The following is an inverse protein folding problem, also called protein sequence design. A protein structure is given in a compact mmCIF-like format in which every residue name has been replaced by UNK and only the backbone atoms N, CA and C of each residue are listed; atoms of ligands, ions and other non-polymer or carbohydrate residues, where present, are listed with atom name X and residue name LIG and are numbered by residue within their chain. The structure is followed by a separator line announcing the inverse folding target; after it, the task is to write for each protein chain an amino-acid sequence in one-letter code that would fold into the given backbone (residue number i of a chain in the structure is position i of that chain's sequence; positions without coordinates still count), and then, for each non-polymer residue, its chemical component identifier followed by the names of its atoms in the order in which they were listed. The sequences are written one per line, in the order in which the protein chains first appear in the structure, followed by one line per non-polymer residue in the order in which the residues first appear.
data_IF_489303712936
#
_entry.id   IF_489303712936
#
_cell.length_a   1.000
_cell.length_b   1.000
_cell.length_c   1.000
_cell.angle_alpha   90.00
_cell.angle_beta   90.00
_cell.angle_gamma   90.00
#
_symmetry.space_group_name_H-M   'P 1'
#
loop_
_entity.id
_entity.type
_entity.pdbx_description
1 polymer ?
#
# COMPACT_ATOMS: atom_id res chain seq x y z
N UNK A 1 7.24 -9.18 9.23
CA UNK A 1 7.67 -10.73 9.59
C UNK A 1 6.78 -10.16 11.03
N UNK A 2 5.55 -11.04 11.22
CA UNK A 2 4.55 -10.79 11.90
C UNK A 2 5.66 -12.08 13.40
N UNK A 3 4.61 -11.71 14.67
CA UNK A 3 5.10 -12.92 16.08
C UNK A 3 5.05 -14.00 15.54
N UNK A 4 5.46 -15.19 16.11
CA UNK A 4 5.06 -16.73 15.93
C UNK A 4 3.49 -16.81 16.23
N UNK A 5 3.24 -17.56 15.19
CA UNK A 5 1.55 -17.69 15.22
C UNK A 5 0.68 -17.23 14.09
N UNK A 6 1.20 -15.53 14.01
CA UNK A 6 0.53 -14.72 13.08
C UNK A 6 0.81 -14.59 11.75
N UNK A 7 -0.22 -14.68 10.76
CA UNK A 7 -0.28 -14.77 9.14
C UNK A 7 -0.59 -12.95 9.36
N UNK A 8 0.19 -12.42 8.17
CA UNK A 8 -0.49 -11.10 7.46
C UNK A 8 0.38 -10.79 6.17
N UNK A 9 0.08 -9.91 5.57
CA UNK A 9 0.64 -9.67 3.90
C UNK A 9 1.49 -8.08 3.99
N UNK A 10 2.75 -8.01 3.68
CA UNK A 10 3.22 -6.97 3.82
C UNK A 10 2.49 -5.83 2.71
N UNK A 11 2.23 -4.76 3.41
CA UNK A 11 1.02 -3.83 3.44
C UNK A 11 0.98 -2.69 4.20
N UNK A 12 -0.34 -1.43 4.41
CA UNK A 12 -0.56 -0.57 4.96
C UNK A 12 -1.35 -1.50 5.92
N UNK A 13 -1.16 -1.07 7.55
CA UNK A 13 -2.26 -1.55 8.09
C UNK A 13 -2.55 -0.23 9.31
N UNK A 14 -3.79 -0.04 9.73
CA UNK A 14 -4.37 1.34 10.03
C UNK A 14 -5.71 0.94 11.30
N UNK A 15 -5.52 1.97 12.25
CA UNK A 15 -6.46 2.07 13.18
C UNK A 15 -7.34 3.22 13.21
N UNK A 16 -8.57 3.48 13.76
CA UNK A 16 -9.11 4.50 14.41
C UNK A 16 -9.51 4.24 15.56
N UNK A 17 -9.76 5.74 16.34
CA UNK A 17 -10.43 6.17 17.46
C UNK A 17 -10.89 7.47 17.62
N UNK A 18 -11.69 7.43 18.72
CA UNK A 18 -12.42 9.05 18.35
C UNK A 18 -11.52 9.92 18.93
N UNK A 19 -10.25 9.84 19.63
CA UNK A 19 -9.32 10.48 19.93
C UNK A 19 -8.18 10.11 19.80
N UNK A 20 -6.73 10.58 19.82
CA UNK A 20 -5.63 10.37 19.93
C UNK A 20 -4.85 9.54 20.79
N UNK A 21 -5.33 9.09 21.84
CA UNK A 21 -5.08 8.49 22.85
C UNK A 21 -6.05 7.35 23.82
N UNK A 22 -7.16 7.62 22.11
CA UNK A 22 -8.51 6.60 22.69
C UNK A 22 -8.04 5.39 22.37
N UNK A 23 -9.67 4.16 22.60
CA UNK A 23 -9.05 2.79 22.53
C UNK A 23 -9.02 2.78 20.50
N UNK A 24 -8.12 2.28 20.47
CA UNK A 24 -8.15 1.98 18.80
C UNK A 24 -8.55 0.57 18.63
N UNK A 25 -9.35 1.07 17.39
CA UNK A 25 -9.84 -0.44 16.52
C UNK A 25 -9.24 -0.67 15.10
N UNK A 26 -8.87 -1.71 15.23
CA UNK A 26 -8.42 -2.08 13.52
C UNK A 26 -9.36 -1.70 12.30
N UNK A 27 -9.10 -0.84 11.78
CA UNK A 27 -9.66 -1.10 10.20
C UNK A 27 -10.23 -2.43 9.63
N UNK A 28 -11.07 -2.34 8.72
CA UNK A 28 -11.63 -3.61 8.31
C UNK A 28 -11.04 -4.72 9.10
N UNK A 29 -11.86 -5.10 10.41
CA UNK A 29 -11.79 -5.79 11.41
C UNK A 29 -10.37 -6.54 12.02
N UNK A 30 -9.06 -6.31 10.70
CA UNK A 30 -8.21 -6.94 10.84
C UNK A 30 -6.76 -5.78 11.33
N UNK A 31 -7.27 -4.53 10.57
CA UNK A 31 -6.14 -3.46 10.58
C UNK A 31 -5.77 -3.41 8.73
N UNK A 32 -5.73 -4.56 8.34
CA UNK A 32 -5.19 -4.00 7.03
C UNK A 32 -6.10 -3.34 5.98
N UNK A 33 -5.63 -2.91 5.39
CA UNK A 33 -6.29 -1.31 4.44
C UNK A 33 -5.43 -1.72 3.51
N UNK A 34 -4.45 -1.71 3.17
CA UNK A 34 -3.64 -2.00 1.16
C UNK A 34 -2.86 -3.66 1.76
N UNK A 35 -2.83 -4.19 1.03
CA UNK A 35 -2.03 -5.54 0.98
C UNK A 35 -1.53 -5.51 -0.44
N UNK A 36 0.42 -5.89 -0.51
CA UNK A 36 0.79 -5.84 -1.67
C UNK A 36 -0.16 -7.52 -2.55
N UNK A 37 0.15 -7.42 -3.55
CA UNK A 37 -0.25 -8.68 -4.28
C UNK A 37 0.68 -10.33 -3.67
N UNK A 38 -0.30 -11.03 -3.44
CA UNK A 38 0.16 -12.39 -2.65
C UNK A 38 1.03 -12.77 -3.42
N UNK A 39 1.14 -13.10 -5.09
CA UNK A 39 2.54 -13.04 -6.18
C UNK A 39 3.56 -12.42 -5.94
N UNK A 40 3.18 -11.15 -5.74
CA UNK A 40 4.11 -10.39 -5.51
C UNK A 40 4.47 -9.37 -4.11
N UNK A 41 4.51 -10.16 -3.14
CA UNK A 41 4.23 -9.46 -1.94
C UNK A 41 4.90 -8.53 -1.65
N UNK A 42 6.32 -8.46 -2.10
CA UNK A 42 7.34 -7.38 -1.51
C UNK A 42 7.05 -6.31 -2.71
N UNK A 43 6.50 -5.46 -3.66
CA UNK A 43 5.71 -4.53 -4.67
C UNK A 43 6.21 -3.44 -4.34
N UNK A 44 5.60 -3.35 -2.68
CA UNK A 44 5.61 -1.95 -3.07
C UNK A 44 5.93 -1.98 -1.40
N UNK A 45 6.21 -0.41 -0.58
CA UNK A 45 6.86 -0.54 1.06
C UNK A 45 6.76 1.10 1.28
N UNK A 46 6.63 1.58 2.13
CA UNK A 46 7.37 3.07 2.87
C UNK A 46 5.13 3.69 2.24
N UNK A 47 4.46 3.23 2.53
CA UNK A 47 3.17 3.15 2.61
C UNK A 47 2.70 4.94 3.18
N UNK A 48 2.50 6.13 2.48
CA UNK A 48 2.34 7.19 3.46
C UNK A 48 1.02 7.59 2.97
N UNK A 49 -0.03 7.78 3.78
CA UNK A 49 -1.69 8.40 3.87
C UNK A 49 -1.34 10.01 3.60
N UNK A 50 -2.10 10.20 3.21
CA UNK A 50 -2.65 11.94 3.23
C UNK A 50 -4.00 12.38 2.37
N UNK A 51 -4.83 13.02 3.34
CA UNK A 51 -6.10 13.28 2.98
C UNK A 51 -6.54 14.12 1.47
N UNK A 52 -7.23 13.78 0.71
CA UNK A 52 -7.85 14.32 0.19
C UNK A 52 -9.04 15.12 -0.59
N UNK A 53 -9.35 15.96 -0.05
CA UNK A 53 -11.11 16.11 0.04
C UNK A 53 -11.99 14.65 1.12
N UNK A 54 -12.74 14.18 0.05
CA UNK A 54 -13.28 13.23 0.96
C UNK A 54 -12.74 11.94 0.72
N UNK A 55 -11.82 11.52 0.37
CA UNK A 55 -10.75 10.48 -0.28
C UNK A 55 -9.07 10.83 0.52
N UNK A 56 -8.90 9.41 0.80
CA UNK A 56 -7.57 9.15 1.60
C UNK A 56 -6.82 8.83 0.29
N UNK A 57 -5.46 9.60 0.18
CA UNK A 57 -4.27 9.06 -1.24
C UNK A 57 -3.48 8.59 -0.37
N UNK A 58 -3.17 7.36 -0.72
CA UNK A 58 -1.99 6.73 -0.46
C UNK A 58 -0.48 6.50 -1.26
N UNK A 59 0.73 6.81 -1.15
CA UNK A 59 1.62 6.65 -1.64
C UNK A 59 2.63 5.73 -1.17
N UNK A 60 3.51 4.93 -1.83
CA UNK A 60 4.50 4.01 -1.84
C UNK A 60 5.64 4.23 -3.03
N UNK A 61 6.58 3.69 -2.80
CA UNK A 61 7.79 3.16 -3.62
C UNK A 61 7.74 1.66 -4.34
N UNK A 62 7.95 1.47 -5.58
CA UNK A 62 8.18 0.43 -5.90
C UNK A 62 9.44 -0.38 -5.14
N UNK A 63 9.32 -1.67 -4.77
CA UNK A 63 10.56 -2.00 -4.25
C UNK A 63 11.40 -3.31 -4.91
N UNK A 64 10.40 -4.25 -5.18
CA UNK A 64 10.72 -5.60 -6.29
C UNK A 64 9.17 -5.82 -6.61
N UNK A 65 9.46 -5.90 -7.96
CA UNK A 65 8.24 -6.45 -8.61
C UNK A 65 8.21 -7.67 -8.89
N UNK A 66 9.41 -8.22 -8.87
CA UNK A 66 9.17 -9.49 -9.51
C UNK A 66 9.79 -10.75 -9.04
N UNK A 67 10.02 -10.47 -7.12
CA UNK A 67 10.36 -11.19 -6.63
C UNK A 67 9.09 -12.29 -5.75
N UNK A 68 9.12 -13.16 -5.91
CA UNK A 68 7.73 -13.82 -5.61
C UNK A 68 8.24 -14.96 -4.51
N UNK A 69 8.15 -14.48 -3.36
CA UNK A 69 9.26 -15.86 -2.27
C UNK A 69 7.87 -15.11 -1.04
N UNK A 70 8.39 -16.39 0.02
CA UNK A 70 8.10 -15.78 1.08
C UNK A 70 8.51 -14.86 1.93
N UNK A 71 10.15 -14.19 2.20
CA UNK A 71 10.97 -13.58 2.64
C UNK A 71 11.31 -12.90 1.25
N UNK A 72 11.84 -11.70 1.69
CA UNK A 72 13.26 -10.98 1.14
C UNK A 72 14.85 -11.73 1.68
N UNK A 73 15.14 -12.72 2.40
CA UNK A 73 16.15 -13.19 2.66
C UNK A 73 16.57 -13.89 1.24
N UNK A 74 16.11 -14.30 0.16
CA UNK A 74 15.80 -14.55 -1.17
C UNK A 74 16.90 -13.72 -2.18
N UNK A 75 16.62 -12.10 -1.54
CA UNK A 75 17.61 -11.29 -2.10
C UNK A 75 19.29 -11.34 -1.89
N UNK A 76 19.49 -11.75 -0.41
CA UNK A 76 20.21 -11.08 0.09
C UNK A 76 21.40 -12.60 -0.69
N UNK A 77 20.62 -13.87 -1.08
CA UNK A 77 21.41 -14.92 -1.36
C UNK A 77 22.25 -14.67 -3.07
N UNK A 78 21.79 -13.21 -3.66
CA UNK A 78 21.68 -12.74 -5.20
C UNK A 78 22.99 -11.75 -4.71
N UNK A 79 23.30 -11.91 -6.09
CA UNK A 79 24.88 -10.75 -6.40
C UNK A 79 24.50 -9.66 -6.34
N UNK A 80 25.64 -8.86 -5.72
CA UNK A 80 25.26 -7.16 -5.39
C UNK A 80 24.69 -6.61 -6.57
N UNK A 81 25.16 -6.86 -8.48
CA UNK A 81 24.95 -6.83 -9.17
C UNK A 81 22.88 -6.99 -9.71
N UNK A 82 22.83 -8.14 -9.43
CA UNK A 82 21.11 -8.26 -9.46
C UNK A 82 20.77 -8.05 -8.56
N UNK A 83 21.17 -7.57 -7.30
CA UNK A 83 20.68 -7.07 -5.93
C UNK A 83 20.00 -5.60 -6.87
N UNK A 84 20.73 -4.56 -7.38
CA UNK A 84 20.78 -3.38 -7.50
C UNK A 84 19.73 -3.58 -9.21
N UNK A 85 19.74 -4.43 -10.09
CA UNK A 85 19.06 -4.09 -11.21
C UNK A 85 17.72 -4.64 -10.94
N UNK A 86 17.33 -5.52 -9.91
CA UNK A 86 15.89 -5.79 -9.62
C UNK A 86 15.29 -5.09 -8.64
N UNK A 87 15.77 -4.09 -7.82
CA UNK A 87 15.54 -3.22 -7.06
C UNK A 87 14.84 -2.03 -8.21
N UNK A 88 13.35 -1.35 -7.81
CA UNK A 88 13.70 -1.21 -8.76
C UNK A 88 13.13 0.51 -7.94
N UNK A 89 13.35 1.09 -7.21
CA UNK A 89 13.22 2.09 -6.29
C UNK A 89 12.78 3.11 -7.01
N UNK A 90 11.23 3.33 -6.86
CA UNK A 90 10.81 4.56 -7.85
C UNK A 90 9.48 4.44 -7.23
N UNK A 91 8.96 5.80 -6.95
CA UNK A 91 7.65 6.15 -6.49
C UNK A 91 6.50 5.29 -7.57
N UNK A 92 5.96 4.49 -6.81
CA UNK A 92 4.74 3.87 -7.37
C UNK A 92 3.37 4.40 -7.69
N UNK A 93 2.31 3.85 -8.31
CA UNK A 93 0.72 4.18 -8.58
C UNK A 93 0.47 5.10 -6.91
N UNK A 94 -0.11 5.87 -6.85
CA UNK A 94 -0.96 6.46 -5.74
C UNK A 94 -2.57 6.05 -6.17
N UNK A 95 -2.17 5.39 -5.06
CA UNK A 95 -3.95 4.57 -4.20
C UNK A 95 -4.81 5.32 -3.92
N UNK A 96 -6.02 5.50 -4.27
CA UNK A 96 -7.14 6.40 -4.25
C UNK A 96 -7.88 5.25 -2.79
N UNK A 97 -8.32 5.78 -1.65
CA UNK A 97 -8.82 4.89 -0.54
C UNK A 97 -10.49 5.72 -0.26
N UNK A 98 -11.56 5.48 -0.17
CA UNK A 98 -12.51 5.50 0.72
C UNK A 98 -12.51 5.11 2.31
N UNK A 99 -13.04 5.67 2.82
CA UNK A 99 -13.20 5.48 4.55
C UNK A 99 -14.66 5.87 4.86
N UNK A 100 -14.93 4.31 5.86
CA UNK A 100 -16.66 4.68 5.77
C UNK A 100 -16.46 4.06 7.29
N UNK A 101 -16.77 5.13 8.67
CA UNK A 101 -16.11 4.58 10.00
C UNK A 101 -14.98 3.80 10.48
N UNK A 102 -15.00 2.27 10.35
CA UNK A 102 -13.86 1.40 10.10
C UNK A 102 -13.53 1.22 9.14
N UNK A 103 -14.17 0.63 8.12
CA UNK A 103 -14.23 0.27 6.86
C UNK A 103 -13.14 1.57 5.68
N UNK A 104 -12.35 0.48 4.94
CA UNK A 104 -11.32 1.31 3.87
C UNK A 104 -11.80 0.21 2.71
N UNK A 105 -11.90 1.36 1.69
CA UNK A 105 -11.83 0.49 0.00
C UNK A 105 -11.15 1.09 -0.80
N UNK A 106 -10.30 -0.14 -1.78
CA UNK A 106 -9.65 0.88 -2.56
C UNK A 106 -10.63 1.19 -3.91
N UNK A 107 -10.82 2.57 -4.08
CA UNK A 107 -12.09 3.32 -4.90
C UNK A 107 -10.66 3.55 -6.14
N UNK A 108 -9.78 3.61 -6.45
CA UNK A 108 -8.65 3.74 -7.68
C UNK A 108 -7.33 4.16 -7.86
N UNK A 109 -6.73 3.84 -8.91
CA UNK A 109 -5.26 3.81 -8.86
C UNK A 109 -5.31 5.16 -10.25
N UNK A 110 -4.29 6.18 -9.45
CA UNK A 110 -3.70 7.05 -10.15
C UNK A 110 -2.32 6.72 -10.89
N UNK A 111 -1.80 7.54 -11.95
CA UNK A 111 -0.58 7.49 -12.22
C UNK A 111 0.56 6.84 -11.38
N UNK A 112 1.57 6.44 -11.69
CA UNK A 112 3.29 6.18 -11.09
C UNK A 112 3.42 8.10 -10.58
N UNK A 113 4.32 8.62 -9.81
CA UNK A 113 4.85 10.08 -9.31
C UNK A 113 4.04 10.55 -9.52
N UNK A 114 2.63 10.20 -9.64
CA UNK A 114 1.21 11.00 -9.52
C UNK A 114 0.63 11.72 -7.78
N UNK A 115 1.33 12.79 -7.07
CA UNK A 115 1.03 12.75 -5.94
C UNK A 115 0.14 14.33 -5.91
N UNK A 116 -1.24 14.23 -6.06
CA UNK A 116 -1.85 15.21 -5.52
C UNK A 116 -1.57 16.44 -5.20
N UNK A 117 -2.04 17.59 -4.73
CA UNK A 117 -2.36 18.41 -3.75
C UNK A 117 -3.85 18.75 -3.12
N UNK A 118 -3.95 19.01 -1.87
CA UNK A 118 -5.01 18.85 -1.38
C UNK A 118 -6.39 19.07 -2.55
N UNK A 119 -6.02 20.62 -3.18
CA UNK A 119 -7.25 20.54 -4.01
C UNK A 119 -6.98 20.22 -5.44
N UNK A 120 -5.93 19.76 -6.10
CA UNK A 120 -6.06 19.36 -6.95
C UNK A 120 -7.07 18.24 -7.82
N UNK A 121 -7.25 18.95 -8.75
CA UNK A 121 -8.62 17.69 -9.48
C UNK A 121 -8.11 16.30 -9.62
N UNK A 122 -8.76 15.00 -9.28
CA UNK A 122 -8.40 13.97 -9.62
C UNK A 122 -9.57 13.29 -10.54
N UNK A 123 -8.94 12.36 -11.67
CA UNK A 123 -9.48 12.08 -12.73
C UNK A 123 -10.83 10.96 -11.99
N UNK A 124 -11.73 10.73 -12.74
CA UNK A 124 -13.18 10.26 -12.38
C UNK A 124 -12.63 8.40 -12.13
N UNK A 125 -13.39 8.01 -10.43
CA UNK A 125 -12.98 6.65 -10.26
C UNK A 125 -13.35 5.57 -11.05
N UNK A 126 -13.92 5.96 -12.07
CA UNK A 126 -14.32 5.01 -13.16
C UNK A 126 -13.47 4.79 -14.62
N UNK A 127 -12.42 5.60 -14.11
CA UNK A 127 -11.30 5.73 -15.40
C UNK A 127 -10.03 5.06 -14.74
N UNK A 128 -9.82 4.61 -13.54
CA UNK A 128 -8.81 3.64 -12.85
C UNK A 128 -8.67 2.58 -13.19
N UNK A 129 -7.84 1.73 -14.06
CA UNK A 129 -8.38 0.63 -14.27
C UNK A 129 -8.55 -0.21 -12.80
N UNK A 130 -9.46 -0.82 -13.01
CA UNK A 130 -9.71 -2.32 -12.08
C UNK A 130 -8.55 -3.32 -11.80
N UNK A 131 -7.57 -3.19 -10.97
CA UNK A 131 -6.36 -4.45 -11.04
C UNK A 131 -7.03 -5.49 -10.26
N UNK A 132 -8.05 -6.00 -10.36
CA UNK A 132 -8.63 -7.23 -9.66
C UNK A 132 -8.22 -8.08 -11.22
N UNK A 133 -6.51 -8.71 -10.68
CA UNK A 133 -6.30 -10.32 -11.34
C UNK A 133 -5.03 -10.71 -10.41
#
# INVERSE_FOLDING_TARGET
MFAPGLSGFDGLYGFAADSLRGNYQPLNDSGLVVANPADVPFRSYSWMVYEHQDELLVQSFLNYEDIAAESLEVVEELSADEQRTRFTGTLGPTLRLGLDGHHTSLQGVLDHWHLPGPADPLPSSTDSKSQNR
#
